data_IF_588745808008
#
_entry.id   IF_588745808008
#
_cell.length_a   1.000
_cell.length_b   1.000
_cell.length_c   1.000
_cell.angle_alpha   90.00
_cell.angle_beta   90.00
_cell.angle_gamma   90.00
#
_symmetry.space_group_name_H-M   'P 1'
#
loop_
_entity.id
_entity.type
_entity.pdbx_description
1 polymer ?
#
# COMPACT_ATOMS: atom_id res chain seq x y z
N UNK A 1 -13.29 24.22 -14.61
CA UNK A 1 -13.83 23.05 -14.18
C UNK A 1 -12.59 22.13 -14.27
N UNK A 2 -11.62 22.07 -12.90
CA UNK A 2 -10.41 21.55 -13.09
C UNK A 2 -10.30 19.56 -12.40
N UNK A 3 -10.15 19.07 -13.76
CA UNK A 3 -9.20 18.03 -13.39
C UNK A 3 -10.10 16.55 -12.75
N UNK A 4 -10.28 15.75 -13.70
CA UNK A 4 -10.85 14.39 -13.68
C UNK A 4 -9.42 13.59 -13.53
N UNK A 5 -8.44 13.84 -12.46
CA UNK A 5 -7.80 12.77 -12.29
C UNK A 5 -8.38 11.63 -12.10
N UNK A 6 -9.07 10.72 -13.26
CA UNK A 6 -8.95 8.83 -13.16
C UNK A 6 -7.49 8.54 -12.54
N UNK A 7 -7.31 8.50 -11.17
CA UNK A 7 -6.41 7.38 -11.42
C UNK A 7 -6.70 5.97 -12.24
N UNK A 8 -5.53 5.67 -12.92
CA UNK A 8 -6.30 4.34 -13.78
C UNK A 8 -6.12 3.44 -12.47
N UNK A 9 -7.58 2.60 -12.77
CA UNK A 9 -7.49 1.84 -12.36
C UNK A 9 -7.12 0.51 -12.32
N UNK A 10 -5.68 0.27 -11.85
CA UNK A 10 -4.49 -1.03 -12.68
C UNK A 10 -4.60 -2.06 -11.77
N UNK A 11 -4.97 -3.30 -11.84
CA UNK A 11 -4.68 -4.60 -10.92
C UNK A 11 -3.02 -4.79 -10.75
N UNK A 12 -2.91 -4.95 -9.24
CA UNK A 12 -1.39 -5.44 -8.89
C UNK A 12 -1.22 -6.78 -9.79
N UNK A 13 -0.20 -6.31 -10.33
CA UNK A 13 0.88 -7.58 -10.74
C UNK A 13 2.01 -8.05 -10.60
N UNK A 14 2.90 -8.57 -10.39
CA UNK A 14 4.46 -9.18 -9.96
C UNK A 14 4.91 -9.53 -11.52
N UNK A 15 5.60 -8.47 -11.99
CA UNK A 15 6.52 -8.36 -12.88
C UNK A 15 8.22 -8.54 -13.27
N UNK A 16 8.13 -8.11 -12.29
CA UNK A 16 9.91 -7.77 -12.20
C UNK A 16 10.26 -8.48 -10.31
N UNK A 17 10.21 -7.41 -9.83
CA UNK A 17 10.52 -7.82 -8.36
C UNK A 17 9.24 -7.19 -7.30
N UNK A 18 8.74 -7.81 -6.78
CA UNK A 18 7.46 -7.93 -6.02
C UNK A 18 7.14 -6.59 -5.38
N UNK A 19 8.43 -6.51 -4.35
CA UNK A 19 7.88 -4.92 -3.74
C UNK A 19 7.98 -3.68 -4.48
N UNK A 20 9.11 -3.75 -4.91
CA UNK A 20 8.87 -2.50 -6.19
C UNK A 20 7.91 -2.32 -6.81
N UNK A 21 7.57 -3.34 -7.32
CA UNK A 21 6.21 -3.78 -8.43
C UNK A 21 5.05 -3.29 -7.28
N UNK A 22 5.02 -3.52 -5.50
CA UNK A 22 3.60 -3.11 -5.30
C UNK A 22 4.40 -1.48 -4.60
N UNK A 23 5.07 -0.98 -4.79
CA UNK A 23 6.16 0.17 -4.53
C UNK A 23 4.76 1.32 -5.79
N UNK A 24 5.59 0.44 -6.93
CA UNK A 24 5.13 1.29 -8.07
C UNK A 24 3.27 1.34 -8.36
N UNK A 25 2.84 0.29 -7.78
CA UNK A 25 1.31 0.09 -8.23
C UNK A 25 0.64 0.95 -6.89
N UNK A 26 0.82 1.43 -6.02
CA UNK A 26 0.41 1.86 -4.76
C UNK A 26 0.45 3.43 -5.34
N UNK A 27 1.53 3.55 -5.87
CA UNK A 27 1.86 4.47 -6.10
C UNK A 27 1.30 5.78 -7.51
N UNK A 28 0.55 4.96 -8.49
CA UNK A 28 0.36 4.99 -9.78
C UNK A 28 -1.26 5.23 -8.79
N UNK A 29 -1.91 4.07 -8.37
CA UNK A 29 -3.10 4.01 -7.64
C UNK A 29 -3.67 4.45 -6.93
N UNK A 30 -2.89 5.10 -5.70
CA UNK A 30 -3.31 5.91 -4.53
C UNK A 30 -1.96 6.73 -4.58
N UNK A 31 -1.68 7.91 -5.59
CA UNK A 31 -0.52 8.81 -4.91
C UNK A 31 -0.62 9.84 -4.23
N UNK A 32 -1.69 10.12 -3.76
CA UNK A 32 -1.69 10.54 -2.60
C UNK A 32 -0.62 10.18 -0.82
N UNK A 33 -0.42 8.73 -1.19
CA UNK A 33 0.25 8.11 -0.02
C UNK A 33 1.91 8.90 0.06
N UNK A 34 2.24 9.33 -1.51
CA UNK A 34 3.35 10.07 -1.42
C UNK A 34 3.29 11.95 -1.45
N UNK A 35 2.27 12.24 -1.91
CA UNK A 35 2.44 13.72 -2.57
C UNK A 35 1.74 14.61 -0.99
N UNK A 36 0.91 13.80 0.06
CA UNK A 36 0.32 14.27 1.10
C UNK A 36 1.16 13.64 2.33
N UNK A 37 1.34 14.89 3.16
CA UNK A 37 1.39 14.13 4.70
C UNK A 37 0.34 13.60 5.52
N UNK A 38 0.70 12.46 6.06
CA UNK A 38 -0.58 11.62 6.96
C UNK A 38 -1.68 12.37 7.13
N UNK A 39 -1.29 13.58 7.88
CA UNK A 39 -2.02 14.57 8.38
C UNK A 39 -3.49 15.27 7.68
N UNK A 40 -3.38 14.88 6.03
CA UNK A 40 -3.43 15.92 4.97
C UNK A 40 -4.48 15.33 3.90
N UNK A 41 -4.84 14.08 4.25
CA UNK A 41 -5.59 13.00 3.42
C UNK A 41 -7.11 13.77 3.18
N UNK A 42 -7.56 13.48 2.13
CA UNK A 42 -9.24 14.33 1.89
C UNK A 42 -9.89 13.00 1.98
N UNK A 43 -11.75 13.74 2.06
CA UNK A 43 -12.70 12.30 2.45
C UNK A 43 -12.07 11.66 0.78
N UNK A 44 -12.04 12.31 0.18
CA UNK A 44 -11.92 11.10 -1.27
C UNK A 44 -10.76 10.54 -1.06
N UNK A 45 -9.42 10.68 -0.75
CA UNK A 45 -8.44 9.76 -0.47
C UNK A 45 -9.15 8.26 0.54
N UNK A 46 -9.51 9.00 1.40
CA UNK A 46 -10.11 8.34 2.27
C UNK A 46 -11.32 7.08 1.90
N UNK A 47 -12.42 7.75 1.23
CA UNK A 47 -13.10 6.51 0.22
C UNK A 47 -11.99 5.62 -0.82
N UNK A 48 -11.50 6.43 -1.37
CA UNK A 48 -10.51 5.77 -2.30
C UNK A 48 -9.95 4.30 -1.08
N UNK A 49 -9.36 4.52 -0.27
CA UNK A 49 -8.99 3.76 0.39
C UNK A 49 -9.25 2.60 0.96
N UNK A 50 -10.91 2.84 1.29
CA UNK A 50 -11.99 2.39 1.86
C UNK A 50 -12.20 1.52 0.84
N UNK A 51 -12.77 2.17 -0.72
CA UNK A 51 -13.37 1.22 -1.80
C UNK A 51 -12.55 0.14 -2.60
N UNK A 52 -11.00 0.49 -2.04
CA UNK A 52 -10.17 -0.62 -2.20
C UNK A 52 -8.88 -1.12 -1.60
N UNK A 53 -9.86 -1.49 -0.23
CA UNK A 53 -9.13 -1.62 0.97
C UNK A 53 -8.45 -3.24 0.59
N UNK A 54 -9.63 -4.35 0.41
CA UNK A 54 -9.25 -5.73 -0.08
C UNK A 54 -8.47 -5.96 -1.13
N UNK A 55 -8.07 -5.10 -2.10
CA UNK A 55 -7.32 -5.14 -3.01
C UNK A 55 -5.98 -4.79 -2.54
N UNK A 56 -5.86 -3.78 -2.18
CA UNK A 56 -4.54 -3.42 -1.13
C UNK A 56 -3.86 -4.52 -0.12
N UNK A 57 -4.95 -4.79 0.72
CA UNK A 57 -4.56 -5.64 1.30
C UNK A 57 -3.88 -7.23 0.66
N UNK A 58 -4.52 -7.67 -0.42
CA UNK A 58 -4.23 -8.74 -0.88
C UNK A 58 -3.06 -8.47 -1.86
N UNK A 59 -3.03 -7.21 -2.43
CA UNK A 59 -1.61 -6.95 -3.05
C UNK A 59 -0.43 -7.35 -2.23
N UNK A 60 -0.69 -6.43 -0.46
CA UNK A 60 0.23 -6.78 0.04
C UNK A 60 0.73 -8.35 0.90
N UNK A 61 -0.25 -8.75 1.04
CA UNK A 61 -0.37 -10.54 1.50
C UNK A 61 0.58 -10.74 -0.01
N UNK A 62 0.33 -10.85 -1.03
CA UNK A 62 1.46 -11.45 -2.27
C UNK A 62 2.62 -11.28 -1.90
N UNK A 63 2.79 -10.06 -1.81
CA UNK A 63 4.59 -9.85 -1.24
C UNK A 63 4.54 -10.21 -0.25
N UNK A 64 4.20 -10.14 0.85
CA UNK A 64 4.89 -11.09 2.02
C UNK A 64 5.04 -12.40 1.85
N UNK A 65 3.66 -13.40 0.89
CA UNK A 65 4.29 -14.95 0.53
C UNK A 65 5.13 -15.16 -0.31
N UNK A 66 5.62 -14.31 -1.21
CA UNK A 66 6.32 -14.75 -1.98
C UNK A 66 7.55 -14.15 -1.08
N UNK A 67 8.38 -13.17 -0.30
CA UNK A 67 9.15 -13.38 0.97
C UNK A 67 9.44 -14.43 1.56
N UNK A 68 7.96 -15.02 2.70
CA UNK A 68 7.92 -16.04 3.15
C UNK A 68 8.51 -17.08 2.34
N UNK A 69 7.94 -17.63 1.00
CA UNK A 69 8.41 -18.45 0.30
C UNK A 69 10.08 -18.92 -0.28
N UNK A 70 10.38 -17.44 -0.07
CA UNK A 70 11.95 -17.70 -0.30
C UNK A 70 12.64 -17.52 0.71
N UNK A 71 12.09 -17.50 2.10
CA UNK A 71 13.05 -17.65 3.47
C UNK A 71 13.66 -16.24 3.45
N UNK A 72 13.47 -15.18 2.62
CA UNK A 72 14.04 -13.74 2.35
C UNK A 72 14.18 -13.01 3.92
N UNK A 73 15.13 -12.73 4.33
CA UNK A 73 15.71 -11.64 5.57
C UNK A 73 14.37 -10.73 5.64
N UNK A 74 13.92 -10.24 4.13
CA UNK A 74 13.03 -9.32 4.45
C UNK A 74 11.66 -9.49 4.92
N UNK A 75 11.04 -10.56 5.10
CA UNK A 75 10.12 -11.10 6.54
C UNK A 75 10.12 -10.77 7.80
N UNK A 76 11.20 -10.71 8.47
CA UNK A 76 11.61 -10.10 9.58
C UNK A 76 11.92 -8.45 9.43
N UNK A 77 12.20 -7.70 7.93
CA UNK A 77 11.98 -6.40 7.97
C UNK A 77 11.04 -5.90 8.47
N UNK A 78 10.20 -6.55 7.39
CA UNK A 78 8.52 -5.44 7.35
C UNK A 78 7.88 -6.42 8.13
N UNK A 79 8.07 -7.31 9.17
CA UNK A 79 6.78 -7.62 9.79
C UNK A 79 5.98 -6.76 10.41
N UNK A 80 6.20 -5.54 11.22
CA UNK A 80 5.70 -4.78 12.02
C UNK A 80 4.77 -3.98 10.80
N UNK A 81 5.21 -3.73 9.35
CA UNK A 81 4.47 -3.26 8.55
C UNK A 81 3.06 -4.16 8.16
N UNK A 82 3.65 -5.33 8.00
CA UNK A 82 2.87 -6.07 7.43
C UNK A 82 1.66 -6.47 8.69
N UNK A 83 2.01 -6.21 9.70
CA UNK A 83 0.52 -6.20 10.79
C UNK A 83 0.35 -4.80 10.97
N UNK A 84 0.65 -4.07 10.70
CA UNK A 84 -0.07 -2.99 10.84
C UNK A 84 -0.77 -2.58 9.92
N UNK A 85 -0.44 -2.92 8.76
CA UNK A 85 -1.39 -3.15 7.45
C UNK A 85 -2.97 -3.83 7.85
N UNK A 86 -2.48 -5.22 8.07
CA UNK A 86 -4.04 -6.30 8.45
C UNK A 86 -4.54 -5.66 9.59
N UNK A 87 -4.07 -4.82 10.35
CA UNK A 87 -5.00 -4.34 11.63
C UNK A 87 -5.40 -3.79 11.21
N UNK A 88 -5.31 -2.41 10.59
CA UNK A 88 -6.12 -1.38 9.83
C UNK A 88 -7.09 -1.48 9.29
N UNK A 89 -7.02 -3.07 8.47
CA UNK A 89 -8.03 -3.45 7.60
C UNK A 89 -9.37 -4.25 8.26
N UNK A 90 -8.46 -4.85 9.39
CA UNK A 90 -9.55 -5.71 9.92
C UNK A 90 -10.28 -4.78 10.70
N UNK A 91 -9.78 -3.47 11.50
CA UNK A 91 -10.69 -2.18 12.56
C UNK A 91 -11.14 -1.38 11.29
N UNK A 92 -11.34 -1.78 10.27
CA UNK A 92 -11.61 -0.83 9.01
C UNK A 92 -11.28 0.67 9.25
N UNK A 93 -10.13 0.63 9.52
CA UNK A 93 -9.57 2.10 9.73
C UNK A 93 -8.48 2.76 8.49
N UNK A 94 -9.30 3.25 7.72
CA UNK A 94 -8.60 3.51 6.37
C UNK A 94 -8.09 5.04 6.82
N UNK A 95 -7.86 5.35 8.31
CA UNK A 95 -6.69 5.89 8.33
C UNK A 95 -5.23 5.12 8.83
N UNK A 96 -5.27 4.54 9.46
CA UNK A 96 -4.38 3.80 9.92
C UNK A 96 -4.12 2.80 8.68
N UNK A 97 -4.89 2.78 7.73
CA UNK A 97 -4.57 1.83 6.46
C UNK A 97 -3.33 2.92 5.78
N UNK A 98 -3.87 3.98 5.86
CA UNK A 98 -2.92 5.31 4.75
C UNK A 98 -1.77 5.05 5.30
N UNK A 99 -1.57 5.54 6.44
CA UNK A 99 -0.42 6.01 7.66
C UNK A 99 0.64 4.17 7.18
N UNK A 100 -0.04 3.37 7.04
CA UNK A 100 0.67 2.42 7.31
C UNK A 100 1.26 2.08 5.98
N UNK A 101 0.62 1.97 4.90
CA UNK A 101 1.09 2.19 3.39
C UNK A 101 2.04 2.93 3.32
N UNK A 102 1.85 4.25 3.60
CA UNK A 102 2.97 5.28 3.42
C UNK A 102 4.64 5.03 4.09
N UNK A 103 4.09 4.47 5.37
CA UNK A 103 5.33 4.26 6.20
C UNK A 103 5.94 2.66 5.42
N UNK A 104 5.38 1.82 4.88
CA UNK A 104 5.38 0.24 4.26
C UNK A 104 6.29 1.05 2.90
N UNK A 105 5.91 2.42 1.91
CA UNK A 105 6.76 2.87 0.69
C UNK A 105 7.88 3.56 1.26
N UNK A 106 8.28 3.62 2.93
CA UNK A 106 9.86 4.59 3.19
C UNK A 106 10.29 3.60 3.05
N UNK A 107 9.99 2.47 3.58
CA UNK A 107 10.66 1.17 4.07
C UNK A 107 11.19 0.03 2.89
N UNK A 108 10.57 0.35 1.89
CA UNK A 108 10.81 -0.35 0.22
C UNK A 108 11.83 0.72 -0.10
N UNK A 109 12.08 1.90 0.21
CA UNK A 109 12.84 2.50 -0.51
C UNK A 109 13.97 2.46 0.10
N UNK A 110 14.05 2.31 1.60
CA UNK A 110 15.15 2.36 2.18
C UNK A 110 15.94 0.74 1.68
N UNK A 111 15.90 0.14 0.54
CA UNK A 111 16.29 -1.63 0.40
C UNK A 111 17.28 -0.95 -0.98
#
# INVERSE_FOLDING_TARGET
MKSKNKTSRTPFEVKWHHRHDLRKWLEENFPFLREKSFLNYSSEDYALLEERAEEIVNACALVERIDIRARSDYVDYYADDWKKIKKAYADKDYRALGDALAELLISIDCQ
#
